data_IF_757985529730
#
_entry.id   IF_757985529730
#
_cell.length_a   1.000
_cell.length_b   1.000
_cell.length_c   1.000
_cell.angle_alpha   90.00
_cell.angle_beta   90.00
_cell.angle_gamma   90.00
#
_symmetry.space_group_name_H-M   'P 1'
#
loop_
_entity.id
_entity.type
_entity.pdbx_description
1 polymer ?
#
# COMPACT_ATOMS: atom_id res chain seq x y z
N UNK A 1 -18.62 14.71 -8.27
CA UNK A 1 -17.19 14.76 -7.77
C UNK A 1 -17.11 12.72 -8.19
N UNK A 2 -16.50 12.58 -8.90
CA UNK A 2 -16.31 10.92 -9.32
C UNK A 2 -15.43 10.16 -8.43
N UNK A 3 -16.59 9.30 -7.48
CA UNK A 3 -16.16 8.23 -6.33
C UNK A 3 -14.70 7.49 -7.28
N UNK A 4 -12.90 8.33 -6.47
CA UNK A 4 -12.20 7.40 -7.03
C UNK A 4 -12.44 6.06 -7.01
N UNK A 5 -11.91 4.81 -7.96
CA UNK A 5 -11.72 4.10 -7.80
C UNK A 5 -10.27 3.50 -7.46
N UNK A 6 -10.60 3.99 -5.85
CA UNK A 6 -9.26 3.83 -5.36
C UNK A 6 -9.04 2.29 -5.25
N UNK A 7 -7.81 1.36 -5.62
CA UNK A 7 -7.96 -0.01 -4.96
C UNK A 7 -7.80 -0.22 -3.50
N UNK A 8 -7.70 -1.80 -3.14
CA UNK A 8 -7.72 -2.33 -2.07
C UNK A 8 -6.61 -2.07 -1.26
N UNK A 9 -5.70 -1.91 -1.99
CA UNK A 9 -3.76 -1.29 -1.54
C UNK A 9 -3.71 -0.20 -1.50
N UNK A 10 -4.20 0.95 -2.57
CA UNK A 10 -4.23 2.52 -2.25
C UNK A 10 -5.13 2.77 -1.31
N UNK A 11 -6.29 2.23 -0.74
CA UNK A 11 -6.92 2.60 0.59
C UNK A 11 -6.13 2.18 1.87
N UNK A 12 -5.90 0.97 1.29
CA UNK A 12 -4.95 0.63 3.18
C UNK A 12 -3.92 1.36 2.97
N UNK A 13 -2.66 1.84 2.27
CA UNK A 13 -1.50 2.56 2.31
C UNK A 13 -2.25 3.87 2.28
N UNK A 14 -3.38 4.90 2.20
CA UNK A 14 -3.65 6.06 2.64
C UNK A 14 -3.61 5.60 4.33
N UNK A 15 -4.64 4.74 4.84
CA UNK A 15 -4.59 4.43 6.05
C UNK A 15 -3.51 4.54 7.13
N UNK A 16 -2.47 3.56 6.48
CA UNK A 16 -1.15 2.99 6.95
C UNK A 16 -0.82 4.64 7.16
N UNK A 17 -0.47 5.33 6.10
CA UNK A 17 0.25 6.74 6.03
C UNK A 17 -0.72 7.62 7.05
N UNK A 18 -1.92 7.73 6.85
CA UNK A 18 -2.66 8.42 8.00
C UNK A 18 -2.53 7.91 9.46
N UNK A 19 -2.50 6.67 10.10
CA UNK A 19 -2.06 6.05 11.64
C UNK A 19 -0.69 6.53 11.98
N UNK A 20 0.54 7.03 11.15
CA UNK A 20 1.46 7.32 11.18
C UNK A 20 1.52 8.95 11.05
N UNK A 21 0.76 9.79 11.23
CA UNK A 21 0.20 10.67 10.81
C UNK A 21 1.27 11.23 9.38
N UNK A 22 1.24 10.75 8.38
CA UNK A 22 2.74 11.01 7.76
C UNK A 22 1.58 11.62 6.37
N UNK A 23 2.31 12.23 5.71
CA UNK A 23 1.47 12.70 4.54
C UNK A 23 1.84 12.55 3.29
N UNK A 24 1.68 12.09 1.62
CA UNK A 24 2.08 11.41 1.07
C UNK A 24 3.32 12.21 0.18
N UNK A 25 3.96 13.62 0.63
CA UNK A 25 4.53 14.34 0.35
C UNK A 25 6.05 13.59 0.95
N UNK A 26 5.94 13.82 2.84
CA UNK A 26 6.80 13.02 3.34
C UNK A 26 7.10 11.97 3.09
N UNK A 27 5.87 10.89 2.90
CA UNK A 27 6.42 9.40 2.11
C UNK A 27 7.29 9.19 1.16
N UNK A 28 7.21 10.20 0.52
CA UNK A 28 7.79 10.42 -1.19
C UNK A 28 9.22 10.40 -0.95
N UNK A 29 9.48 11.64 0.13
CA UNK A 29 10.60 12.04 0.66
C UNK A 29 11.59 10.63 1.25
N UNK A 30 10.85 10.49 2.18
CA UNK A 30 11.64 8.88 2.65
C UNK A 30 11.71 7.84 2.22
N UNK A 31 10.94 7.37 1.12
CA UNK A 31 11.01 6.38 -0.23
C UNK A 31 12.07 7.02 -1.48
N UNK A 32 12.41 8.36 -0.84
CA UNK A 32 13.53 8.74 -2.46
C UNK A 32 12.74 8.82 -3.52
N UNK A 33 11.44 8.59 -3.47
CA UNK A 33 11.10 8.73 -4.65
C UNK A 33 10.22 10.05 -5.26
N UNK A 34 9.28 10.13 -6.10
CA UNK A 34 8.10 11.06 -6.70
C UNK A 34 6.86 11.03 -5.92
N UNK A 35 6.34 12.48 -6.00
CA UNK A 35 5.42 12.55 -5.05
C UNK A 35 4.20 11.93 -6.30
N UNK A 36 4.86 12.02 -7.68
CA UNK A 36 3.53 10.93 -8.33
C UNK A 36 3.81 9.50 -8.40
N UNK A 37 4.69 9.02 -8.39
CA UNK A 37 5.00 7.63 -7.98
C UNK A 37 4.32 6.96 -6.84
N UNK A 38 4.43 8.00 -5.71
CA UNK A 38 3.50 7.76 -4.17
C UNK A 38 1.97 7.90 -4.71
N UNK A 39 1.11 8.87 -5.10
CA UNK A 39 0.02 9.58 -5.72
C UNK A 39 -0.48 7.91 -6.51
N UNK A 40 0.40 7.58 -7.85
CA UNK A 40 0.03 6.35 -8.47
C UNK A 40 -0.43 5.34 -7.62
N UNK A 41 0.62 4.75 -6.21
CA UNK A 41 0.67 3.66 -5.49
C UNK A 41 -0.84 4.27 -4.99
N UNK A 42 -1.03 5.06 -3.91
CA UNK A 42 -2.10 5.37 -3.27
C UNK A 42 -3.32 5.13 -4.10
N UNK A 43 -3.36 5.67 -5.56
CA UNK A 43 -4.73 5.79 -6.32
C UNK A 43 -4.87 4.12 -6.51
N UNK A 44 -4.10 3.01 -6.33
CA UNK A 44 -4.11 1.57 -7.04
C UNK A 44 -3.38 1.37 -8.41
N UNK A 45 -3.24 2.28 -8.91
CA UNK A 45 -2.67 2.70 -10.24
C UNK A 45 -1.65 1.77 -10.45
N UNK A 46 -1.80 0.44 -10.39
CA UNK A 46 -0.68 -0.47 -11.41
C UNK A 46 -0.12 -1.64 -10.01
N UNK A 47 -0.06 -2.90 -10.26
CA UNK A 47 0.32 -3.74 -9.52
C UNK A 47 1.79 -3.60 -8.82
N UNK A 48 2.22 -3.43 -7.92
CA UNK A 48 3.05 -3.15 -6.55
C UNK A 48 3.34 -4.66 -6.27
N UNK A 49 4.86 -4.67 -6.62
CA UNK A 49 5.58 -5.91 -6.61
C UNK A 49 5.90 -6.22 -4.92
N UNK A 50 5.98 -7.10 -4.36
CA UNK A 50 5.93 -7.75 -3.09
C UNK A 50 7.13 -6.97 -2.42
N UNK A 51 8.46 -7.27 -3.31
CA UNK A 51 9.62 -6.54 -2.66
C UNK A 51 9.58 -4.91 -2.24
N UNK A 52 8.63 -4.26 -3.23
CA UNK A 52 8.16 -3.05 -2.97
C UNK A 52 7.13 -2.75 -1.75
N UNK A 53 6.50 -3.63 -1.62
CA UNK A 53 5.63 -3.37 -0.76
C UNK A 53 6.41 -3.48 1.13
N UNK A 54 7.88 -4.44 1.28
CA UNK A 54 8.62 -4.54 2.06
C UNK A 54 9.41 -3.50 2.52
N UNK A 55 10.14 -2.64 1.11
CA UNK A 55 10.35 -1.79 1.15
C UNK A 55 9.77 -0.56 1.51
N UNK A 56 8.76 -0.57 1.54
CA UNK A 56 7.87 0.62 1.39
C UNK A 56 7.43 0.61 3.25
N UNK A 57 6.90 -0.43 3.40
CA UNK A 57 6.74 -0.86 4.92
C UNK A 57 8.07 -0.57 5.77
N UNK A 58 8.76 -1.15 5.46
CA UNK A 58 10.41 -0.72 6.59
C UNK A 58 10.79 0.76 6.41
N UNK A 59 10.79 1.41 5.39
CA UNK A 59 11.18 3.13 5.48
C UNK A 59 10.30 3.85 6.22
N UNK A 60 8.72 3.88 5.73
CA UNK A 60 7.85 3.78 6.54
C UNK A 60 7.42 3.90 7.71
N UNK A 61 8.10 2.57 8.61
CA UNK A 61 8.15 2.25 9.78
C UNK A 61 6.48 1.69 9.84
N UNK A 62 5.71 1.15 8.90
CA UNK A 62 4.56 -0.12 9.11
C UNK A 62 4.86 -1.16 9.69
N UNK A 63 3.98 -1.66 10.80
CA UNK A 63 3.93 -2.82 11.20
C UNK A 63 3.74 -3.68 10.83
N UNK A 64 4.16 -5.03 11.46
CA UNK A 64 4.17 -6.00 10.19
C UNK A 64 2.60 -6.62 9.95
N UNK A 65 2.05 -6.20 10.91
CA UNK A 65 0.46 -6.41 10.63
C UNK A 65 -0.21 -5.70 9.31
N UNK A 66 0.33 -4.21 9.46
CA UNK A 66 0.04 -3.14 8.33
C UNK A 66 0.89 -3.80 6.80
N UNK A 67 1.65 -4.31 7.05
CA UNK A 67 2.57 -4.95 6.06
C UNK A 67 1.88 -5.98 5.37
N UNK A 68 1.22 -7.46 6.00
CA UNK A 68 0.63 -8.18 5.81
C UNK A 68 -0.55 -7.87 5.36
N UNK A 69 -1.56 -7.03 5.53
CA UNK A 69 -2.64 -5.98 5.04
C UNK A 69 -2.18 -5.44 3.82
N UNK A 70 -1.49 -4.79 3.42
CA UNK A 70 -0.90 -4.64 2.22
C UNK A 70 -0.51 -5.51 1.33
N UNK A 71 0.57 -6.27 1.47
CA UNK A 71 0.39 -8.02 0.91
C UNK A 71 -1.16 -8.43 0.25
N UNK A 72 -1.95 -8.89 1.49
CA UNK A 72 -3.10 -9.15 0.91
C UNK A 72 -3.77 -8.12 0.48
N UNK A 73 -3.74 -7.15 0.13
CA UNK A 73 -4.86 -6.03 -0.31
C UNK A 73 -4.32 -6.26 -2.17
N UNK A 74 -3.09 -5.90 -2.60
CA UNK A 74 -2.35 -6.18 -3.29
C UNK A 74 -2.48 -7.13 -4.52
N UNK A 75 -2.57 -8.55 -3.67
CA UNK A 75 -3.17 -9.77 -4.28
C UNK A 75 -4.26 -10.23 -4.77
N UNK A 76 -5.12 -9.13 -3.71
CA UNK A 76 -6.94 -9.29 -3.78
C UNK A 76 -6.82 -8.46 -5.50
N UNK A 77 -6.31 -7.19 -5.59
CA UNK A 77 -6.16 -6.32 -6.36
C UNK A 77 -5.63 -7.03 -7.88
N UNK A 78 -5.08 -7.50 -7.71
CA UNK A 78 -4.10 -8.67 -8.90
C UNK A 78 -4.89 -10.01 -9.10
N UNK A 79 -6.57 -10.03 -8.65
CA UNK A 79 -7.14 -10.96 -8.49
C UNK A 79 -7.05 -12.39 -8.28
N UNK A 80 -6.16 -12.14 -7.43
CA UNK A 80 -5.18 -13.67 -6.23
C UNK A 80 -7.12 -13.88 -5.70
N UNK A 81 -7.49 -14.94 -5.25
CA UNK A 81 -8.63 -15.86 -4.49
C UNK A 81 -7.43 -15.98 -3.30
N UNK A 82 -7.70 -15.27 -2.16
CA UNK A 82 -7.50 -15.59 -0.70
C UNK A 82 -7.85 -16.31 0.15
N UNK A 83 -8.80 -17.80 0.15
CA UNK A 83 -9.86 -17.96 0.69
C UNK A 83 -8.41 -19.39 1.00
N UNK A 84 -7.67 -18.79 1.71
CA UNK A 84 -6.76 -19.95 2.38
C UNK A 84 -7.09 -19.94 3.88
N UNK A 85 -7.32 -21.38 4.39
CA UNK A 85 -7.68 -21.51 5.82
C UNK A 85 -6.58 -21.02 6.30
N UNK A 86 -7.31 -20.49 7.70
CA UNK A 86 -6.67 -20.05 8.73
C UNK A 86 -5.19 -20.78 9.64
N UNK A 87 -4.81 -22.00 8.82
CA UNK A 87 -4.00 -22.85 9.50
C UNK A 87 -2.70 -22.97 8.48
N UNK A 88 -2.81 -22.03 7.65
CA UNK A 88 -1.19 -22.35 7.07
C UNK A 88 -0.12 -21.70 8.13
#
# INVERSE_FOLDING_TARGET
>A
MGKSDTSRFGALFEEALARHSMRKIEAAERLSVSRAYVSKIARGKGSVLPERIDAISEKLGFSEEETRRLHRAAALDAGFRLDLPDDF
#
